data_IF_881128774695
#
_entry.id   IF_881128774695
#
_cell.length_a   1.000
_cell.length_b   1.000
_cell.length_c   1.000
_cell.angle_alpha   90.00
_cell.angle_beta   90.00
_cell.angle_gamma   90.00
#
_symmetry.space_group_name_H-M   'P 1'
#
loop_
_entity.id
_entity.type
_entity.pdbx_description
1 polymer ?
#
# COMPACT_ATOMS: atom_id res chain seq x y z
N UNK A 1 5.10 -30.16 -2.31
CA UNK A 1 4.10 -31.10 -2.82
C UNK A 1 2.60 -30.13 -2.90
N UNK A 2 2.57 -29.40 -4.19
CA UNK A 2 1.41 -27.79 -4.66
C UNK A 2 0.46 -28.84 -4.78
N UNK A 3 -0.89 -28.45 -3.76
CA UNK A 3 -1.56 -29.02 -4.60
C UNK A 3 -2.69 -28.08 -5.31
N UNK A 4 -3.17 -28.97 -6.25
CA UNK A 4 -3.98 -27.85 -7.50
C UNK A 4 -5.10 -27.20 -6.90
N UNK A 5 -5.72 -26.43 -6.93
CA UNK A 5 -7.21 -25.90 -6.53
C UNK A 5 -7.80 -25.39 -7.80
N UNK A 6 -9.29 -25.45 -8.27
CA UNK A 6 -9.58 -24.10 -9.26
C UNK A 6 -10.09 -23.00 -8.74
N UNK A 7 -10.22 -21.69 -9.75
CA UNK A 7 -10.61 -20.70 -9.23
C UNK A 7 -11.37 -20.26 -8.24
N UNK A 8 -12.29 -21.19 -8.49
CA UNK A 8 -13.63 -20.60 -7.56
C UNK A 8 -13.24 -21.36 -6.11
N UNK A 9 -12.97 -22.29 -5.97
CA UNK A 9 -12.48 -22.95 -4.96
C UNK A 9 -11.78 -21.97 -4.11
N UNK A 10 -10.71 -21.61 -4.87
CA UNK A 10 -9.10 -20.58 -4.70
C UNK A 10 -9.91 -19.30 -3.53
N UNK A 11 -10.94 -18.47 -4.69
CA UNK A 11 -12.19 -17.71 -3.89
C UNK A 11 -12.70 -17.76 -2.96
N UNK A 12 -13.25 -18.78 -2.89
CA UNK A 12 -14.29 -19.45 -1.63
C UNK A 12 -13.00 -20.00 -0.58
N UNK A 13 -12.02 -19.73 -0.27
CA UNK A 13 -10.92 -20.33 0.42
C UNK A 13 -10.65 -18.74 0.94
N UNK A 14 -10.37 -17.72 0.26
CA UNK A 14 -10.55 -16.20 0.50
C UNK A 14 -10.93 -15.77 0.95
N UNK A 15 -12.42 -16.27 0.99
CA UNK A 15 -13.50 -15.32 1.67
C UNK A 15 -14.06 -15.68 2.67
N UNK A 16 -13.98 -17.00 2.80
CA UNK A 16 -13.41 -17.90 4.48
C UNK A 16 -12.57 -17.53 5.16
N UNK A 17 -11.67 -17.00 4.71
CA UNK A 17 -10.24 -16.09 5.60
C UNK A 17 -9.64 -17.26 5.83
N UNK A 18 -8.95 -18.33 5.09
CA UNK A 18 -8.43 -19.68 4.77
C UNK A 18 -7.20 -19.28 4.29
N UNK A 19 -5.67 -19.92 4.71
CA UNK A 19 -4.80 -19.42 3.86
C UNK A 19 -4.84 -20.51 2.52
N UNK A 20 -4.62 -19.58 1.52
CA UNK A 20 -4.16 -20.49 -0.16
C UNK A 20 -2.81 -20.88 -0.64
N UNK A 21 -1.89 -20.58 0.68
CA UNK A 21 -0.66 -20.10 0.25
C UNK A 21 0.00 -21.55 0.39
N UNK A 22 0.79 -21.96 -1.14
CA UNK A 22 1.11 -23.08 -0.96
C UNK A 22 0.03 -24.03 -1.91
N UNK A 23 -0.79 -23.70 -2.85
CA UNK A 23 -2.12 -24.21 -3.73
C UNK A 23 -1.44 -23.51 -5.10
N UNK A 24 -1.47 -24.67 -6.48
CA UNK A 24 -1.42 -24.28 -7.24
C UNK A 24 -2.62 -23.92 -8.31
N UNK A 25 -2.93 -23.00 -9.32
CA UNK A 25 -3.53 -22.70 -10.19
C UNK A 25 -3.53 -23.05 -11.87
N UNK A 26 -3.75 -23.66 -12.29
CA UNK A 26 -3.66 -23.62 -13.51
C UNK A 26 -4.97 -22.54 -14.29
N UNK A 27 -3.59 -21.58 -15.15
CA UNK A 27 -4.39 -20.66 -15.80
C UNK A 27 -4.75 -20.62 -17.40
N UNK A 28 -3.96 -21.60 -18.10
CA UNK A 28 -3.55 -21.92 -19.66
C UNK A 28 -4.82 -21.65 -20.74
N UNK A 29 -6.12 -22.28 -19.98
CA UNK A 29 -7.44 -21.95 -20.61
C UNK A 29 -8.79 -21.52 -20.08
N UNK A 30 -8.18 -20.58 -18.54
CA UNK A 30 -9.47 -20.04 -17.74
C UNK A 30 -8.85 -18.61 -17.71
N UNK A 31 -10.04 -18.01 -18.04
CA UNK A 31 -10.13 -16.41 -18.01
C UNK A 31 -10.77 -16.00 -16.44
N UNK A 32 -10.07 -15.17 -15.49
CA UNK A 32 -10.38 -14.59 -14.31
C UNK A 32 -10.23 -13.23 -14.84
N UNK A 33 -11.42 -12.78 -14.14
CA UNK A 33 -11.80 -11.51 -13.58
C UNK A 33 -10.91 -10.21 -12.73
N UNK A 34 -10.59 -9.00 -13.46
CA UNK A 34 -9.76 -8.56 -12.97
C UNK A 34 -9.89 -8.30 -11.56
N UNK A 35 -11.10 -7.74 -10.73
CA UNK A 35 -11.54 -7.80 -9.21
C UNK A 35 -10.72 -9.00 -8.29
N UNK A 36 -11.55 -10.71 -9.16
CA UNK A 36 -11.16 -11.51 -8.54
C UNK A 36 -9.45 -11.85 -8.56
N UNK A 37 -8.74 -11.76 -9.56
CA UNK A 37 -7.60 -11.12 -9.91
C UNK A 37 -6.82 -10.61 -8.68
N UNK A 38 -7.33 -9.87 -8.12
CA UNK A 38 -6.77 -8.47 -7.30
C UNK A 38 -7.05 -9.50 -5.51
N UNK A 39 -7.86 -9.95 -5.29
CA UNK A 39 -8.40 -11.21 -4.23
C UNK A 39 -7.37 -12.20 -4.22
N UNK A 40 -6.67 -12.85 -5.46
CA UNK A 40 -5.65 -14.25 -5.47
C UNK A 40 -4.47 -13.52 -5.34
N UNK A 41 -3.76 -12.15 -5.50
CA UNK A 41 -2.61 -11.79 -5.93
C UNK A 41 -2.37 -11.25 -4.37
N UNK A 42 -3.43 -10.79 -3.58
CA UNK A 42 -3.35 -10.09 -2.24
C UNK A 42 -3.06 -11.57 -1.44
N UNK A 43 -3.75 -12.48 -1.86
CA UNK A 43 -3.57 -14.23 -0.90
C UNK A 43 -2.19 -15.01 -1.52
N UNK A 44 -1.82 -13.66 -2.25
CA UNK A 44 -0.46 -14.63 -2.76
C UNK A 44 -0.29 -15.88 -3.68
N UNK A 45 -1.49 -15.49 -4.45
CA UNK A 45 -1.22 -16.11 -5.92
C UNK A 45 -1.11 -15.18 -6.84
N UNK A 46 0.34 -15.35 -7.97
CA UNK A 46 0.18 -14.97 -9.09
C UNK A 46 -0.53 -15.39 -10.23
N UNK A 47 -1.12 -14.52 -10.84
CA UNK A 47 -2.23 -14.84 -12.04
C UNK A 47 -1.17 -14.27 -13.35
N UNK A 48 -1.30 -15.13 -13.99
CA UNK A 48 -0.58 -14.45 -15.34
C UNK A 48 -1.50 -13.72 -16.08
N UNK A 49 -1.12 -12.18 -16.76
CA UNK A 49 -1.61 -11.45 -17.72
C UNK A 49 -2.80 -12.09 -18.25
N UNK A 50 -2.02 -12.83 -19.34
CA UNK A 50 -2.69 -13.53 -20.22
C UNK A 50 -4.03 -13.60 -19.98
N UNK A 51 -4.15 -14.61 -18.61
CA UNK A 51 -5.41 -14.99 -18.26
C UNK A 51 -6.38 -13.77 -17.34
N UNK A 52 -5.98 -12.33 -17.93
CA UNK A 52 -7.16 -11.57 -16.85
C UNK A 52 -8.15 -11.52 -17.96
N UNK A 53 -9.32 -11.18 -17.69
CA UNK A 53 -10.04 -10.34 -18.21
C UNK A 53 -11.03 -9.50 -17.90
N UNK A 54 -11.12 -8.45 -18.76
CA UNK A 54 -11.50 -7.06 -18.38
C UNK A 54 -13.47 -6.85 -19.02
N UNK A 55 -14.42 -6.79 -17.93
CA UNK A 55 -15.11 -6.40 -18.98
C UNK A 55 -15.21 -5.36 -19.42
N UNK A 56 -15.72 -4.96 -20.77
CA UNK A 56 -15.86 -3.77 -21.16
C UNK A 56 -17.01 -2.98 -20.75
N UNK A 57 -18.37 -4.36 -20.56
CA UNK A 57 -19.71 -3.40 -20.28
C UNK A 57 -19.95 -3.10 -18.78
N UNK A 58 -18.74 -2.98 -18.13
CA UNK A 58 -18.45 -2.23 -16.74
C UNK A 58 -17.66 -0.70 -17.06
N UNK A 59 -17.36 -0.50 -18.49
CA UNK A 59 -16.19 0.92 -18.44
C UNK A 59 -17.81 1.40 -19.61
N UNK A 60 -18.51 2.38 -18.96
CA UNK A 60 -18.77 3.28 -19.86
C UNK A 60 -18.17 4.60 -20.21
N UNK A 61 -18.46 4.71 -21.37
CA UNK A 61 -17.82 6.14 -22.20
C UNK A 61 -18.40 6.79 -21.77
N UNK A 62 -17.88 8.33 -20.80
CA UNK A 62 -18.27 9.36 -20.37
C UNK A 62 -18.27 10.19 -21.83
N UNK A 63 -19.70 10.53 -22.57
CA UNK A 63 -19.35 11.35 -23.92
C UNK A 63 -19.42 12.20 -23.42
N UNK A 64 -19.49 13.01 -22.27
CA UNK A 64 -19.97 14.54 -21.90
C UNK A 64 -18.28 14.69 -21.26
N UNK A 65 -17.35 13.94 -21.19
CA UNK A 65 -15.61 14.28 -21.29
C UNK A 65 -15.39 15.06 -22.32
N UNK A 66 -15.60 15.91 -22.25
CA UNK A 66 -14.42 17.38 -23.43
C UNK A 66 -13.51 17.57 -22.58
N UNK A 67 -12.63 16.96 -21.70
CA UNK A 67 -11.07 17.44 -21.27
C UNK A 67 -10.65 17.20 -21.88
N UNK A 68 -8.97 17.78 -21.83
CA UNK A 68 -7.87 17.36 -22.10
C UNK A 68 -7.28 17.20 -20.45
N UNK A 69 -6.75 15.81 -20.51
CA UNK A 69 -6.19 15.23 -19.34
C UNK A 69 -5.23 16.01 -19.07
N UNK A 70 -5.31 17.03 -17.95
CA UNK A 70 -3.79 17.51 -17.31
C UNK A 70 -3.53 16.79 -16.29
N UNK A 71 -1.78 16.56 -16.78
CA UNK A 71 -0.97 16.28 -15.19
C UNK A 71 -0.73 17.04 -13.74
N UNK A 72 -1.68 16.38 -13.06
CA UNK A 72 -2.32 17.20 -11.63
C UNK A 72 -0.86 17.63 -11.69
N UNK A 73 -0.70 18.65 -10.89
CA UNK A 73 0.69 19.10 -10.02
C UNK A 73 1.44 18.36 -9.26
N UNK A 74 2.37 17.88 -9.93
CA UNK A 74 3.78 16.43 -8.90
C UNK A 74 3.23 16.48 -7.72
N UNK A 75 2.38 15.74 -6.95
CA UNK A 75 2.10 15.73 -5.34
C UNK A 75 3.06 16.25 -4.51
N UNK A 76 2.86 17.43 -3.67
CA UNK A 76 3.89 18.33 -3.31
C UNK A 76 5.02 17.48 -3.02
N UNK A 77 6.22 17.70 -3.45
CA UNK A 77 7.32 16.59 -3.12
C UNK A 77 7.67 16.76 -1.73
N UNK A 78 7.02 15.94 -1.17
CA UNK A 78 7.06 15.42 0.33
C UNK A 78 8.98 15.75 0.49
N UNK A 79 9.52 16.56 0.42
CA UNK A 79 10.81 16.54 0.78
C UNK A 79 11.31 16.01 2.02
N UNK A 80 11.33 14.72 1.94
CA UNK A 80 11.66 13.80 3.26
C UNK A 80 13.03 13.98 3.86
N UNK A 81 13.12 15.13 4.50
CA UNK A 81 14.50 15.42 4.79
C UNK A 81 15.06 14.01 5.59
N UNK A 82 15.71 13.03 5.31
CA UNK A 82 16.50 11.91 5.79
C UNK A 82 17.47 12.43 6.98
N UNK A 83 17.55 12.49 8.42
CA UNK A 83 18.37 12.62 9.17
C UNK A 83 19.03 11.40 9.87
N UNK A 84 19.95 11.55 9.79
CA UNK A 84 20.58 10.34 10.54
C UNK A 84 21.24 10.55 12.21
N UNK A 85 20.59 9.90 13.11
CA UNK A 85 20.82 10.35 14.60
C UNK A 85 20.76 9.50 15.11
N UNK A 86 22.16 9.42 16.23
CA UNK A 86 23.23 8.23 16.79
C UNK A 86 22.42 8.51 18.68
N UNK A 87 21.76 7.69 19.25
CA UNK A 87 21.05 7.59 20.26
C UNK A 87 21.80 6.76 20.74
N UNK A 88 22.28 7.19 22.36
CA UNK A 88 22.64 6.88 23.53
C UNK A 88 21.91 4.96 23.88
N UNK A 89 22.36 4.20 24.42
CA UNK A 89 21.94 2.66 24.05
C UNK A 89 20.50 2.81 25.59
N UNK A 90 20.64 3.56 26.52
CA UNK A 90 19.56 3.84 27.50
C UNK A 90 18.55 4.81 26.89
N UNK A 91 18.63 5.65 25.87
CA UNK A 91 17.49 5.97 24.99
C UNK A 91 16.91 5.43 24.15
N UNK A 92 17.57 4.34 23.30
CA UNK A 92 17.09 3.59 22.99
C UNK A 92 16.52 2.18 23.51
N UNK A 93 16.85 1.88 24.61
CA UNK A 93 15.93 0.46 25.23
C UNK A 93 14.74 1.39 25.97
N UNK A 94 14.86 2.73 26.32
CA UNK A 94 13.64 3.49 26.74
C UNK A 94 12.95 3.53 25.62
N UNK A 95 13.17 4.02 24.42
CA UNK A 95 12.16 4.42 23.44
C UNK A 95 11.56 3.04 22.98
N UNK A 96 12.32 1.84 22.89
CA UNK A 96 11.63 0.36 22.78
C UNK A 96 10.63 0.06 23.47
N UNK A 97 11.05 0.28 25.04
CA UNK A 97 10.01 -0.26 26.28
C UNK A 97 8.59 0.42 26.10
N UNK A 98 8.84 2.29 25.77
CA UNK A 98 8.01 2.78 25.74
C UNK A 98 6.88 2.92 24.38
N UNK A 99 7.38 2.26 23.31
CA UNK A 99 6.64 2.06 22.20
C UNK A 99 6.40 3.62 21.26
N UNK A 100 7.44 4.43 21.58
CA UNK A 100 7.88 5.75 20.87
C UNK A 100 8.37 5.34 19.56
N UNK A 101 7.11 6.26 18.84
CA UNK A 101 7.54 6.58 17.56
C UNK A 101 8.43 7.89 17.71
N UNK A 102 9.84 7.50 17.47
CA UNK A 102 11.08 8.46 17.12
C UNK A 102 11.04 9.25 15.88
N UNK A 103 10.14 9.16 14.92
CA UNK A 103 10.00 9.78 13.92
C UNK A 103 9.26 11.32 14.04
N UNK A 104 7.87 10.74 15.12
CA UNK A 104 6.79 11.80 14.93
C UNK A 104 7.43 12.35 16.66
N UNK A 105 7.86 11.94 17.18
CA UNK A 105 8.48 12.74 18.18
C UNK A 105 9.27 13.85 17.91
N UNK A 106 10.20 13.44 17.14
CA UNK A 106 11.69 14.13 16.61
C UNK A 106 10.73 15.56 15.68
N UNK A 107 9.65 15.14 14.85
CA UNK A 107 8.84 16.08 14.40
C UNK A 107 8.34 17.08 15.25
N UNK A 108 7.88 16.74 15.95
CA UNK A 108 7.18 17.58 17.17
C UNK A 108 8.00 18.67 18.04
N UNK A 109 9.03 17.94 18.41
CA UNK A 109 10.27 18.20 18.90
C UNK A 109 10.81 19.82 18.03
N UNK A 110 11.07 19.62 16.76
CA UNK A 110 11.32 20.33 15.86
C UNK A 110 10.38 21.59 15.43
N UNK A 111 9.18 21.51 15.39
CA UNK A 111 7.89 22.26 15.37
C UNK A 111 7.96 23.00 17.08
N UNK A 112 7.95 22.49 17.92
CA UNK A 112 8.17 23.06 19.35
C UNK A 112 9.13 24.21 19.27
N UNK A 113 10.21 23.63 19.10
CA UNK A 113 11.81 24.43 19.20
C UNK A 113 11.10 25.56 18.01
N UNK A 114 10.89 25.56 16.96
CA UNK A 114 11.02 26.43 15.87
C UNK A 114 9.83 27.45 16.57
N UNK A 115 8.65 27.64 16.62
CA UNK A 115 7.73 28.19 17.54
C UNK A 115 8.41 29.10 18.59
N UNK A 116 8.86 28.47 19.51
CA UNK A 116 9.57 28.77 20.53
C UNK A 116 10.91 29.72 20.32
N UNK A 117 11.46 29.46 19.29
CA UNK A 117 12.07 30.60 19.03
C UNK A 117 12.17 31.77 18.55
N UNK A 118 10.86 31.27 17.28
CA UNK A 118 9.96 32.72 16.59
C UNK A 118 9.40 33.55 17.59
N UNK A 119 8.72 33.05 18.71
CA UNK A 119 7.92 33.90 19.85
C UNK A 119 8.93 34.85 20.49
N UNK A 120 10.48 34.26 20.99
CA UNK A 120 11.86 35.02 21.79
C UNK A 120 12.11 36.26 20.26
N UNK A 121 12.04 35.99 19.33
CA UNK A 121 12.80 36.65 18.65
C UNK A 121 11.60 37.84 17.90
N UNK A 122 10.19 37.80 18.29
CA UNK A 122 9.29 38.57 17.69
C UNK A 122 9.72 39.50 18.91
N UNK A 123 9.87 39.56 20.09
CA UNK A 123 9.87 40.45 21.18
C UNK A 123 11.38 41.31 21.60
#
# INVERSE_FOLDING_TARGET
MNSKISISEALQKIEAGQPVSGYSIDFNHIKVDALDVMKLTRAGIAVPETAIYYNDDDTQLDEDFEGNWVRTATPPSVTQTAIKINLKDDIKQWAESNHVKLDQLLEKLLDGFYRAQKMVSEK
#
